data_IF_693440889133
#
_entry.id   IF_693440889133
#
_cell.length_a   1.000
_cell.length_b   1.000
_cell.length_c   1.000
_cell.angle_alpha   90.00
_cell.angle_beta   90.00
_cell.angle_gamma   90.00
#
_symmetry.space_group_name_H-M   'P 1'
#
loop_
_entity.id
_entity.type
_entity.pdbx_description
1 polymer ?
#
# COMPACT_ATOMS: atom_id res chain seq x y z
N UNK A 1 -14.38 9.29 16.71
CA UNK A 1 -13.34 8.89 15.81
C UNK A 1 -13.37 9.41 14.42
N UNK A 2 -11.87 9.41 13.73
CA UNK A 2 -12.50 10.26 12.63
C UNK A 2 -13.62 9.36 11.54
N UNK A 3 -14.21 10.07 10.54
CA UNK A 3 -14.87 9.56 9.66
C UNK A 3 -14.09 8.93 8.49
N UNK A 4 -13.91 7.76 8.55
CA UNK A 4 -12.66 6.99 7.38
C UNK A 4 -13.93 6.57 6.04
N UNK A 5 -14.64 6.99 5.69
CA UNK A 5 -15.77 6.48 4.81
C UNK A 5 -15.07 7.32 3.54
N UNK A 6 -14.78 8.71 3.01
CA UNK A 6 -14.38 9.04 1.95
C UNK A 6 -13.26 8.47 1.87
N UNK A 7 -12.12 8.33 2.67
CA UNK A 7 -10.84 7.44 2.47
C UNK A 7 -11.07 5.83 2.01
N UNK A 8 -11.79 5.53 2.28
CA UNK A 8 -12.32 3.85 2.38
C UNK A 8 -12.71 4.40 0.72
N UNK A 9 -13.38 4.93 -0.08
CA UNK A 9 -14.11 5.35 -1.03
C UNK A 9 -13.26 5.73 -2.06
N UNK A 10 -12.04 6.55 -1.59
CA UNK A 10 -11.29 7.33 -2.47
C UNK A 10 -9.89 6.47 -2.44
N UNK A 11 -9.81 5.05 -1.77
CA UNK A 11 -8.83 3.80 -2.13
C UNK A 11 -9.21 2.91 -3.03
N UNK A 12 -10.90 2.63 -3.09
CA UNK A 12 -11.60 1.84 -4.13
C UNK A 12 -11.34 2.53 -5.14
N UNK A 13 -11.83 3.71 -5.12
CA UNK A 13 -11.17 4.38 -6.90
C UNK A 13 -10.41 4.35 -7.52
N UNK A 14 -9.06 4.89 -6.57
CA UNK A 14 -7.99 4.72 -7.00
C UNK A 14 -6.76 3.05 -7.35
N UNK A 15 -7.91 2.44 -6.76
CA UNK A 15 -7.59 0.98 -6.60
C UNK A 15 -8.27 0.82 -8.13
N UNK A 16 -9.52 0.46 -8.65
CA UNK A 16 -10.22 0.40 -9.84
C UNK A 16 -9.74 1.02 -11.08
N UNK A 17 -8.88 2.59 -10.88
CA UNK A 17 -8.56 3.34 -11.94
C UNK A 17 -6.83 2.58 -12.69
N UNK A 18 -6.49 2.55 -10.72
CA UNK A 18 -4.49 1.46 -11.21
C UNK A 18 -4.84 0.19 -11.28
N UNK A 19 -5.69 -0.15 -11.57
CA UNK A 19 -5.86 -2.11 -11.78
C UNK A 19 -6.67 -1.88 -13.49
N UNK A 20 -7.03 -1.04 -13.67
CA UNK A 20 -7.76 -0.56 -15.77
C UNK A 20 -6.26 -0.21 -16.28
N UNK A 21 -5.57 0.51 -15.38
CA UNK A 21 -4.47 1.24 -16.14
C UNK A 21 -3.26 0.01 -16.19
N UNK A 22 -3.10 -0.92 -15.63
CA UNK A 22 -2.35 -1.89 -15.27
C UNK A 22 -2.64 -3.17 -16.37
N UNK A 23 -3.26 -3.46 -16.55
CA UNK A 23 -4.35 -4.33 -17.53
C UNK A 23 -4.23 -3.60 -18.90
N UNK A 24 -3.81 -2.43 -19.47
CA UNK A 24 -3.58 -1.85 -20.28
C UNK A 24 -1.72 -0.99 -20.51
N UNK A 25 -1.27 -1.51 -20.06
CA UNK A 25 -0.10 -0.88 -19.97
C UNK A 25 0.79 -0.66 -20.68
N UNK A 26 0.91 -1.54 -22.25
CA UNK A 26 1.03 -1.86 -23.59
C UNK A 26 0.77 -0.67 -24.24
N UNK A 27 -0.73 -0.40 -23.88
CA UNK A 27 -1.42 0.28 -24.76
C UNK A 27 -1.20 1.68 -24.07
N UNK A 28 -0.92 2.35 -22.62
CA UNK A 28 -0.83 3.73 -22.24
C UNK A 28 0.69 4.37 -21.92
N UNK A 29 2.17 2.55 -22.76
CA UNK A 29 3.38 2.83 -22.83
C UNK A 29 3.65 4.13 -23.49
N UNK A 30 3.49 5.33 -23.74
CA UNK A 30 4.72 6.33 -23.72
C UNK A 30 5.73 6.25 -23.54
N UNK A 31 6.73 6.31 -24.62
CA UNK A 31 8.13 6.01 -24.55
C UNK A 31 8.85 6.49 -23.38
N UNK A 32 8.49 7.43 -22.21
CA UNK A 32 8.99 8.09 -21.25
C UNK A 32 8.44 8.18 -20.40
N UNK A 33 7.29 6.95 -19.34
CA UNK A 33 6.54 6.96 -18.53
C UNK A 33 6.38 5.46 -17.87
N UNK A 34 7.91 5.00 -17.73
CA UNK A 34 8.41 3.62 -17.14
C UNK A 34 8.18 3.70 -15.59
N UNK A 35 8.09 5.09 -14.57
CA UNK A 35 8.67 4.45 -13.28
C UNK A 35 7.36 5.30 -12.15
N UNK A 36 6.58 5.74 -12.60
CA UNK A 36 5.65 6.59 -11.97
C UNK A 36 4.50 5.32 -11.36
N UNK A 37 4.03 4.17 -11.86
CA UNK A 37 3.11 3.39 -11.06
C UNK A 37 3.10 2.44 -9.91
N UNK A 38 4.62 1.81 -9.89
CA UNK A 38 5.33 0.75 -8.47
C UNK A 38 4.89 1.44 -7.35
N UNK A 39 5.27 2.60 -7.10
CA UNK A 39 5.13 3.42 -6.16
C UNK A 39 3.41 3.13 -5.45
N UNK A 40 2.72 4.01 -6.44
CA UNK A 40 1.31 4.29 -6.27
C UNK A 40 0.75 2.87 -6.08
N UNK A 41 0.91 1.75 -6.81
CA UNK A 41 0.54 0.55 -6.06
C UNK A 41 0.71 -0.53 -5.13
N UNK A 42 2.55 0.21 -4.52
CA UNK A 42 2.56 -0.25 -3.41
C UNK A 42 2.21 0.24 -1.94
N UNK A 43 1.74 1.65 -1.90
CA UNK A 43 0.86 2.25 -1.34
C UNK A 43 -0.36 2.18 -1.57
N UNK A 44 -1.30 1.97 -2.35
CA UNK A 44 -2.12 1.43 -2.63
C UNK A 44 -2.25 -0.23 -1.69
N UNK A 45 -1.54 -1.15 -2.24
CA UNK A 45 -1.27 -2.18 -1.12
C UNK A 45 -1.24 -1.95 0.56
N UNK A 46 -0.38 -1.02 0.74
CA UNK A 46 -0.19 -1.04 1.87
C UNK A 46 -1.82 -0.25 2.75
N UNK A 47 -2.44 0.80 1.85
CA UNK A 47 -3.40 1.50 2.24
C UNK A 47 -4.85 0.11 2.28
N UNK A 48 -5.05 -0.86 1.37
CA UNK A 48 -5.62 -1.90 1.63
C UNK A 48 -5.60 -2.65 2.62
N UNK A 49 -4.48 -2.92 3.06
CA UNK A 49 -3.79 -3.77 4.51
C UNK A 49 -4.15 -3.08 5.52
N UNK A 50 -3.71 -1.49 5.58
CA UNK A 50 -4.31 -0.54 6.96
C UNK A 50 -5.92 -0.73 7.38
N UNK A 51 -6.45 -0.54 5.77
CA UNK A 51 -8.57 -0.28 6.39
C UNK A 51 -8.56 -2.27 6.53
N UNK A 52 -7.87 -3.12 6.91
CA UNK A 52 -8.46 -4.70 7.48
C UNK A 52 -8.99 -5.00 5.64
N UNK A 53 -7.98 -4.79 4.26
CA UNK A 53 -8.69 -5.59 3.90
C UNK A 53 -7.71 -6.85 2.97
N UNK A 54 -7.00 -7.45 3.67
CA UNK A 54 -6.49 -8.67 3.48
C UNK A 54 -6.49 -9.29 1.95
N UNK A 55 -7.75 -9.69 1.73
CA UNK A 55 -7.61 -10.50 0.38
C UNK A 55 -8.16 -9.35 -0.75
N UNK A 56 -8.53 -8.25 -0.19
CA UNK A 56 -8.12 -7.41 -1.46
C UNK A 56 -6.65 -6.62 -1.94
N UNK A 57 -5.91 -6.80 -0.64
CA UNK A 57 -4.57 -6.50 -0.88
C UNK A 57 -3.62 -8.01 -1.58
N UNK A 58 -4.01 -9.20 -1.29
CA UNK A 58 -3.74 -10.56 -1.67
C UNK A 58 -3.70 -10.35 -3.38
N UNK A 59 -4.89 -10.40 -3.54
CA UNK A 59 -5.49 -9.90 -5.10
C UNK A 59 -4.69 -9.18 -5.74
N UNK A 60 -4.27 -7.68 -5.30
CA UNK A 60 -3.96 -6.29 -6.00
C UNK A 60 -2.38 -6.86 -6.09
N UNK A 61 -1.60 -7.66 -4.90
CA UNK A 61 -0.24 -7.88 -4.97
C UNK A 61 -0.08 -8.72 -5.82
N UNK A 62 -1.17 -10.21 -6.35
CA UNK A 62 -0.94 -10.83 -7.18
C UNK A 62 -0.80 -10.44 -8.34
N UNK A 63 -1.43 -9.34 -8.49
CA UNK A 63 -1.80 -9.12 -10.30
C UNK A 63 -0.19 -7.92 -10.54
N UNK A 64 0.18 -7.19 -9.10
CA UNK A 64 0.87 -6.48 -9.80
C UNK A 64 2.74 -6.43 -9.27
N UNK A 65 2.82 -7.65 -8.32
CA UNK A 65 4.04 -8.08 -8.10
C UNK A 65 4.24 -9.74 -7.43
N UNK A 66 3.21 -9.76 -8.44
CA UNK A 66 3.55 -11.85 -7.88
C UNK A 66 4.88 -12.41 -8.40
N UNK A 67 5.26 -13.26 -8.22
CA UNK A 67 6.74 -14.01 -8.53
C UNK A 67 6.32 -14.55 -9.92
N UNK A 68 4.94 -14.97 -10.53
CA UNK A 68 4.45 -15.87 -11.63
C UNK A 68 3.90 -14.62 -13.12
N UNK A 69 4.10 -13.30 -12.23
CA UNK A 69 4.00 -12.74 -13.96
C UNK A 69 5.27 -12.14 -14.51
N UNK A 70 5.23 -12.10 -15.64
CA UNK A 70 5.96 -12.33 -16.81
C UNK A 70 6.33 -10.47 -16.52
N UNK A 71 7.48 -10.47 -15.65
CA UNK A 71 8.28 -8.80 -15.91
C UNK A 71 9.37 -8.65 -17.03
N UNK A 72 8.87 -9.22 -17.52
CA UNK A 72 9.88 -8.56 -19.00
C UNK A 72 9.38 -7.56 -19.20
N UNK A 73 10.59 -6.31 -18.57
CA UNK A 73 10.67 -4.92 -18.97
C UNK A 73 10.34 -4.39 -17.76
N UNK A 74 9.80 -4.97 -16.20
CA UNK A 74 10.14 -3.94 -15.52
C UNK A 74 10.93 -3.63 -14.61
N UNK A 75 10.92 -2.62 -14.24
CA UNK A 75 12.40 -1.99 -12.72
C UNK A 75 11.62 -3.17 -11.83
N UNK A 76 12.91 -3.46 -10.86
CA UNK A 76 12.93 -4.19 -9.74
C UNK A 76 12.73 -3.14 -9.15
N UNK A 77 12.19 -3.64 -7.59
CA UNK A 77 11.30 -2.74 -6.51
C UNK A 77 12.68 -2.42 -5.80
N UNK A 78 12.57 -1.11 -5.52
CA UNK A 78 13.67 -0.48 -4.20
C UNK A 78 12.99 0.42 -3.39
N UNK A 79 13.61 0.94 -2.90
CA UNK A 79 13.25 1.91 -1.43
C UNK A 79 12.06 1.71 -0.83
N UNK A 80 11.15 2.18 -0.81
CA UNK A 80 10.21 2.47 -0.13
C UNK A 80 9.41 0.98 -0.57
N UNK A 81 9.13 1.16 -1.76
CA UNK A 81 8.11 0.64 -2.92
C UNK A 81 8.31 -1.14 -2.60
N UNK A 82 10.03 -1.37 -2.85
CA UNK A 82 10.40 -2.72 -2.20
C UNK A 82 10.23 -3.18 -0.94
N UNK A 83 10.41 -2.37 0.05
CA UNK A 83 9.92 -2.89 1.68
C UNK A 83 8.12 -3.05 1.87
N UNK A 84 7.93 -2.49 1.17
CA UNK A 84 6.08 -2.52 1.39
C UNK A 84 5.65 -3.97 0.44
N UNK A 85 6.10 -3.79 -0.62
CA UNK A 85 5.67 -5.20 -1.23
C UNK A 85 6.38 -6.44 -0.91
N UNK A 86 7.60 -6.37 -0.16
CA UNK A 86 8.25 -7.37 0.70
C UNK A 86 7.47 -8.08 1.63
N UNK A 87 7.59 -6.85 2.87
CA UNK A 87 6.66 -7.09 3.90
C UNK A 87 5.12 -7.54 3.84
N UNK A 88 4.62 -6.96 2.82
CA UNK A 88 2.72 -7.43 2.29
C UNK A 88 3.01 -8.94 1.75
N UNK A 89 4.33 -8.78 0.96
CA UNK A 89 4.18 -10.20 0.64
C UNK A 89 4.20 -11.65 1.45
N UNK A 90 5.59 -11.13 2.75
CA UNK A 90 5.80 -12.14 3.72
C UNK A 90 4.42 -12.36 4.65
N UNK A 91 3.41 -11.16 4.91
CA UNK A 91 2.74 -11.11 5.70
C UNK A 91 1.54 -11.37 5.49
N UNK A 92 0.91 -11.42 4.04
CA UNK A 92 0.11 -12.14 3.07
C UNK A 92 0.46 -13.83 2.30
N UNK A 93 1.14 -14.33 2.45
CA UNK A 93 1.53 -15.42 2.13
C UNK A 93 1.92 -15.07 0.72
N UNK A 94 1.67 -14.23 0.22
CA UNK A 94 2.16 -13.87 -1.03
C UNK A 94 3.45 -14.21 -1.62
N UNK A 95 4.18 -15.04 -2.56
CA UNK A 95 5.48 -14.71 -3.21
C UNK A 95 5.05 -13.83 -3.85
N UNK A 96 6.57 -13.11 -3.76
CA UNK A 96 6.28 -11.68 -4.42
C UNK A 96 7.94 -11.62 -5.16
N UNK A 97 8.02 -10.70 -6.28
CA UNK A 97 9.36 -10.41 -6.95
C UNK A 97 10.60 -9.89 -5.73
N UNK A 98 11.94 -10.35 -5.87
CA UNK A 98 12.76 -9.75 -5.38
C UNK A 98 12.87 -8.23 -5.38
N UNK A 99 12.81 -7.77 -4.32
CA UNK A 99 13.41 -6.38 -4.10
C UNK A 99 15.08 -5.42 -4.40
N UNK A 100 15.74 -5.24 -5.08
CA UNK A 100 16.65 -4.24 -4.59
C UNK A 100 16.91 -2.90 -4.29
N UNK A 101 17.73 -3.00 -2.91
CA UNK A 101 17.95 -1.88 -2.27
C UNK A 101 19.42 -0.91 -2.48
N UNK A 102 19.54 0.37 -2.16
CA UNK A 102 20.42 1.56 -2.60
C UNK A 102 20.88 1.28 -1.60
N UNK A 103 22.68 1.87 -1.12
CA UNK A 103 23.55 2.43 -0.33
C UNK A 103 22.62 3.05 0.72
N UNK A 104 22.19 3.27 2.18
CA UNK A 104 21.60 3.99 2.90
C UNK A 104 19.92 3.78 2.83
N UNK A 105 19.46 2.51 1.97
CA UNK A 105 18.64 1.92 2.57
C UNK A 105 18.35 0.71 3.68
N UNK A 106 19.19 0.87 4.87
CA UNK A 106 19.98 -0.22 5.58
C UNK A 106 18.75 -0.77 6.41
N UNK A 107 18.17 0.62 6.84
CA UNK A 107 16.81 0.72 7.43
C UNK A 107 15.53 0.02 6.90
N UNK A 108 15.51 0.18 5.62
CA UNK A 108 14.25 -0.74 5.08
C UNK A 108 14.47 -2.37 4.64
N UNK A 109 15.98 -2.61 4.67
CA UNK A 109 15.79 -3.88 4.76
C UNK A 109 16.18 -4.35 5.64
N UNK A 110 16.33 -3.74 7.02
CA UNK A 110 16.40 -4.33 8.57
C UNK A 110 14.69 -4.32 8.69
N UNK A 111 13.88 -3.45 8.60
CA UNK A 111 12.58 -3.48 8.71
C UNK A 111 11.98 -5.01 7.85
N UNK A 112 12.38 -5.29 6.59
CA UNK A 112 12.00 -6.04 6.20
C UNK A 112 11.97 -7.63 6.97
N UNK A 113 13.26 -7.64 7.42
CA UNK A 113 14.15 -8.71 8.15
C UNK A 113 13.34 -9.45 9.46
N UNK A 114 13.09 -7.85 9.91
CA UNK A 114 12.55 -7.95 11.29
C UNK A 114 11.16 -7.33 11.90
N UNK A 115 10.17 -7.43 10.74
CA UNK A 115 8.95 -6.99 10.75
C UNK A 115 8.32 -7.61 11.87
N UNK A 116 8.33 -9.00 11.59
CA UNK A 116 7.68 -9.78 12.75
C UNK A 116 8.31 -10.10 14.04
N UNK A 117 9.38 -9.85 14.10
CA UNK A 117 10.25 -9.96 16.03
C UNK A 117 9.16 -9.42 16.70
N UNK A 118 10.09 -9.80 17.74
CA UNK A 118 9.32 -9.43 19.11
C UNK A 118 9.99 -7.75 19.09
N UNK A 119 8.96 -6.95 20.03
CA UNK A 119 9.01 -5.54 20.29
C UNK A 119 10.22 -4.98 20.77
N UNK A 120 10.86 -5.73 21.06
CA UNK A 120 12.53 -5.00 21.85
C UNK A 120 13.18 -5.03 20.19
N UNK A 121 12.98 -5.85 18.93
CA UNK A 121 13.44 -5.48 18.04
C UNK A 121 13.15 -4.27 16.87
N UNK A 122 11.42 -5.12 16.65
CA UNK A 122 10.36 -4.26 16.08
C UNK A 122 10.31 -2.55 16.50
N UNK A 123 9.78 -2.34 17.14
CA UNK A 123 10.00 -1.14 17.55
C UNK A 123 10.47 0.08 17.55
N UNK A 124 12.31 -0.24 18.06
CA UNK A 124 13.60 0.73 17.38
C UNK A 124 13.50 1.10 15.83
N UNK A 125 13.11 0.02 15.91
CA UNK A 125 12.82 0.11 13.49
C UNK A 125 11.82 1.14 13.43
N UNK A 126 10.85 0.58 14.05
CA UNK A 126 9.44 1.43 13.69
C UNK A 126 9.45 3.03 13.89
N UNK A 127 10.25 3.28 14.92
CA UNK A 127 10.70 4.52 15.27
C UNK A 127 11.17 5.00 14.49
N UNK A 128 12.66 4.50 14.34
CA UNK A 128 13.24 5.07 12.91
C UNK A 128 12.78 5.20 11.86
N UNK A 129 11.64 4.28 11.27
CA UNK A 129 10.82 4.22 9.65
C UNK A 129 10.03 5.64 10.28
N UNK A 130 9.59 5.69 11.36
CA UNK A 130 8.66 6.77 11.57
C UNK A 130 9.65 8.86 10.89
N UNK A 131 10.62 8.13 11.81
CA UNK A 131 11.38 9.27 11.22
C UNK A 131 11.88 9.61 9.70
N UNK A 132 11.98 8.20 9.53
CA UNK A 132 12.51 8.35 7.81
C UNK A 132 11.17 9.02 7.21
N UNK A 133 10.05 8.69 7.68
CA UNK A 133 8.76 9.08 6.93
C UNK A 133 8.32 10.56 7.11
N UNK A 134 9.13 11.32 8.04
CA UNK A 134 8.82 12.57 7.89
C UNK A 134 10.14 13.62 7.62
N UNK A 135 11.27 13.02 7.13
CA UNK A 135 12.08 13.26 6.72
C UNK A 135 12.66 13.23 4.88
N UNK A 136 11.66 11.86 4.48
CA UNK A 136 11.29 11.72 3.31
C UNK A 136 10.07 12.71 2.56
N UNK A 137 9.48 12.90 3.39
CA UNK A 137 8.16 14.34 3.05
C UNK A 137 8.56 15.33 2.23
N UNK A 138 7.85 15.76 1.08
CA UNK A 138 8.05 17.12 0.16
C UNK A 138 8.38 18.14 0.71
N UNK A 139 7.92 18.33 1.64
CA UNK A 139 7.81 19.66 2.41
C UNK A 139 8.86 20.23 3.61
N UNK A 140 9.57 18.93 4.01
CA UNK A 140 11.13 19.93 4.85
C UNK A 140 12.55 19.31 4.38
N UNK A 141 12.64 18.97 3.07
CA UNK A 141 13.87 18.24 2.88
C UNK A 141 14.40 19.07 1.32
N UNK A 142 15.29 19.67 1.43
CA UNK A 142 15.87 20.12 -0.26
C UNK A 142 16.85 19.08 -1.13
N UNK A 143 16.61 17.84 -0.91
CA UNK A 143 17.22 16.66 -1.53
C UNK A 143 15.83 16.27 -2.75
N UNK A 144 16.59 15.22 -3.59
CA UNK A 144 15.93 15.12 -4.81
C UNK A 144 15.14 13.86 -4.66
N UNK A 145 14.72 12.89 -3.74
CA UNK A 145 14.36 11.70 -3.46
C UNK A 145 13.56 11.85 -2.42
N UNK A 146 11.98 12.10 -2.70
CA UNK A 146 10.60 11.96 -2.33
C UNK A 146 10.07 10.43 -2.14
N UNK A 147 9.94 10.00 -0.86
CA UNK A 147 8.93 8.71 -0.63
C UNK A 147 7.62 9.28 -0.77
N UNK A 148 6.95 10.38 -0.39
CA UNK A 148 5.84 10.71 0.24
C UNK A 148 5.60 12.34 -0.52
N UNK A 149 4.69 12.08 -1.17
CA UNK A 149 4.82 13.53 -2.60
C UNK A 149 3.59 14.08 -2.53
N UNK A 150 2.26 12.85 -1.94
CA UNK A 150 0.42 13.14 -1.82
C UNK A 150 0.64 13.79 -0.35
N UNK A 151 -0.24 15.17 -0.12
CA UNK A 151 -0.84 15.18 0.91
C UNK A 151 -1.08 14.27 1.96
N UNK A 152 -2.09 12.93 1.44
CA UNK A 152 -2.90 11.97 2.15
C UNK A 152 -1.69 11.61 2.53
N UNK A 153 -0.22 10.82 1.50
CA UNK A 153 0.75 10.43 2.35
C UNK A 153 1.74 10.78 3.55
N UNK A 154 2.08 12.58 3.44
CA UNK A 154 2.41 12.88 4.06
C UNK A 154 1.54 12.81 5.65
N UNK A 155 0.54 12.97 5.79
CA UNK A 155 -0.25 12.80 6.40
C UNK A 155 -0.91 11.31 7.79
N UNK A 156 -0.59 10.80 6.53
CA UNK A 156 -0.48 9.15 7.45
C UNK A 156 0.91 8.20 6.84
N UNK A 157 1.31 7.97 7.64
CA UNK A 157 2.21 6.90 7.29
C UNK A 157 2.27 5.64 7.22
N UNK A 158 1.28 5.20 5.70
CA UNK A 158 0.66 4.43 5.63
C UNK A 158 1.73 3.05 5.99
N UNK A 159 2.78 2.79 5.19
CA UNK A 159 4.05 1.76 5.26
C UNK A 159 4.11 1.19 6.90
N UNK A 160 4.17 2.15 7.85
CA UNK A 160 3.78 2.11 9.37
C UNK A 160 2.33 1.41 9.80
N UNK A 161 1.14 1.93 9.36
CA UNK A 161 0.14 1.48 9.76
C UNK A 161 0.07 0.10 9.33
N UNK A 162 0.51 -0.16 8.11
CA UNK A 162 0.53 -1.63 7.27
C UNK A 162 1.46 -2.25 8.48
N UNK A 163 2.45 -1.81 8.45
CA UNK A 163 3.22 -3.30 9.57
C UNK A 163 2.51 -3.11 10.62
N UNK A 164 1.78 -2.29 11.36
CA UNK A 164 1.15 -2.46 12.59
C UNK A 164 0.33 -3.61 12.31
N UNK A 165 -0.76 -3.21 11.61
CA UNK A 165 -2.04 -3.93 10.81
C UNK A 165 -1.39 -5.68 11.05
N UNK A 166 -0.37 -5.58 9.69
CA UNK A 166 0.18 -6.89 9.86
C UNK A 166 0.33 -7.65 10.62
N UNK A 167 0.93 -7.23 12.16
CA UNK A 167 1.59 -7.64 13.35
C UNK A 167 -0.04 -7.42 14.23
N UNK A 168 -1.47 -7.60 13.62
CA UNK A 168 -2.69 -7.87 14.21
C UNK A 168 -2.84 -6.70 15.32
N UNK A 169 -2.17 -5.51 14.89
CA UNK A 169 -2.33 -4.75 16.38
C UNK A 169 -3.69 -3.73 15.82
N UNK A 170 -4.43 -3.01 16.63
CA UNK A 170 -5.75 -2.88 17.05
C UNK A 170 -5.35 -1.33 17.64
N UNK A 171 -4.64 -0.92 17.72
CA UNK A 171 -3.84 0.56 18.36
C UNK A 171 -2.87 1.13 17.93
N UNK A 172 -2.52 2.31 18.20
CA UNK A 172 -0.78 2.58 17.99
C UNK A 172 -0.18 2.29 18.89
N UNK A 173 1.24 2.06 19.20
CA UNK A 173 1.63 1.53 20.26
C UNK A 173 2.11 2.53 20.95
N UNK A 174 2.53 2.70 22.41
CA UNK A 174 2.96 3.88 22.91
C UNK A 174 4.06 4.33 23.03
N UNK A 175 4.91 3.55 22.87
CA UNK A 175 6.30 4.14 21.88
C UNK A 175 5.76 5.11 20.45
N UNK A 176 4.98 4.82 19.73
CA UNK A 176 4.49 5.52 18.56
C UNK A 176 3.82 6.31 18.29
N UNK A 177 2.50 6.52 19.95
CA UNK A 177 1.57 7.31 19.36
C UNK A 177 2.35 9.13 20.02
N UNK A 178 3.25 8.97 20.65
CA UNK A 178 4.06 10.36 20.76
C UNK A 178 4.45 10.86 19.52
N UNK A 179 5.03 10.20 18.71
CA UNK A 179 5.91 10.40 17.53
C UNK A 179 4.87 11.59 16.69
N UNK A 180 5.77 12.01 16.40
CA UNK A 180 5.28 13.45 15.44
C UNK A 180 4.66 13.44 13.77
N UNK A 181 5.06 11.84 13.65
CA UNK A 181 4.71 11.01 12.14
C UNK A 181 3.25 10.91 12.44
N UNK A 182 2.94 10.68 13.66
CA UNK A 182 1.33 9.77 13.94
C UNK A 182 0.62 10.75 14.43
N UNK A 183 0.83 12.18 15.03
CA UNK A 183 0.20 13.12 15.74
C UNK A 183 -1.27 13.55 15.11
N UNK A 184 -1.19 13.02 13.50
CA UNK A 184 -2.16 13.69 12.34
C UNK A 184 -3.62 12.46 12.97
N UNK A 185 -4.55 13.59 12.66
CA UNK A 185 -6.20 12.49 13.56
C UNK A 185 -6.50 11.58 12.56
N UNK A 186 -5.38 11.43 10.97
CA UNK A 186 -6.03 10.16 10.15
C UNK A 186 -5.10 9.16 10.06
N UNK A 187 -3.86 9.21 11.21
CA UNK A 187 -2.67 8.12 11.44
C UNK A 187 -2.97 6.97 12.29
N UNK A 188 -4.18 6.82 12.52
CA UNK A 188 -4.40 5.90 13.10
C UNK A 188 -5.21 4.35 12.61
N UNK A 189 -5.53 3.56 13.31
CA UNK A 189 -5.64 1.88 12.94
C UNK A 189 -7.43 2.16 13.05
N UNK A 190 -7.90 2.34 11.96
CA UNK A 190 -9.28 2.07 11.91
C UNK A 190 -9.93 0.58 12.00
N UNK A 191 -11.10 0.46 12.66
CA UNK A 191 -11.53 -0.57 12.36
C UNK A 191 -12.01 -1.16 10.78
N UNK A 192 -11.84 -2.25 10.24
CA UNK A 192 -11.89 -2.93 9.67
C UNK A 192 -13.75 -2.75 8.86
N UNK A 193 -14.15 -2.18 8.03
CA UNK A 193 -15.59 -2.12 7.48
C UNK A 193 -15.44 -2.86 6.55
N UNK A 194 -16.49 -3.23 5.92
CA UNK A 194 -16.80 -3.62 4.41
C UNK A 194 -16.57 -2.77 3.44
N UNK A 195 -15.54 -2.82 1.98
CA UNK A 195 -15.27 -2.36 1.15
C UNK A 195 -16.63 -1.47 0.52
N UNK A 196 -17.29 -0.68 0.21
CA UNK A 196 -18.86 0.07 -0.31
C UNK A 196 -17.48 1.64 -1.74
N UNK A 197 -18.65 0.82 -2.94
CA UNK A 197 -18.06 1.83 -3.74
C UNK A 197 -18.47 2.71 -3.75
N UNK A 198 -18.15 4.19 -3.99
CA UNK A 198 -19.23 4.93 -4.82
C UNK A 198 -19.86 4.81 -5.70
N UNK A 199 -20.93 5.87 -6.33
CA UNK A 199 -21.50 5.77 -7.36
C UNK A 199 -20.82 5.53 -8.86
N UNK A 200 -19.83 6.55 -8.76
CA UNK A 200 -19.04 6.90 -9.81
C UNK A 200 -17.54 5.62 -10.03
N UNK A 201 -17.27 5.02 -8.70
CA UNK A 201 -16.31 4.26 -8.86
C UNK A 201 -17.10 2.52 -9.66
N UNK A 202 -18.68 2.32 -9.38
CA UNK A 202 -19.44 1.15 -10.15
C UNK A 202 -19.38 1.66 -11.23
N UNK A 203 -20.13 3.19 -11.60
CA UNK A 203 -20.01 3.30 -13.54
C UNK A 203 -19.01 3.05 -13.89
N UNK A 204 -18.06 3.36 -13.30
CA UNK A 204 -16.29 3.21 -13.98
C UNK A 204 -16.87 1.82 -13.98
N UNK A 205 -16.19 0.95 -13.20
CA UNK A 205 -16.14 -0.77 -13.16
C UNK A 205 -17.32 -1.22 -14.43
N UNK A 206 -18.32 -0.74 -14.42
CA UNK A 206 -19.19 -1.51 -15.07
C UNK A 206 -18.77 -1.55 -17.00
N UNK A 207 -18.14 0.18 -16.97
CA UNK A 207 -17.93 0.62 -18.46
C UNK A 207 -16.68 -0.25 -18.40
N UNK A 208 -15.89 -0.11 -17.81
CA UNK A 208 -13.72 -0.84 -17.75
C UNK A 208 -14.62 -2.44 -18.18
N UNK A 209 -15.54 -3.11 -17.52
CA UNK A 209 -15.64 -4.91 -17.39
C UNK A 209 -15.82 -4.93 -18.78
N UNK A 210 -16.92 -4.12 -19.14
CA UNK A 210 -16.98 -4.25 -20.78
C UNK A 210 -16.14 -4.68 -22.10
N UNK A 211 -14.94 -3.73 -21.62
CA UNK A 211 -13.79 -3.98 -22.74
C UNK A 211 -12.94 -4.53 -22.07
N UNK A 212 -12.13 -4.77 -20.89
CA UNK A 212 -11.51 -5.20 -20.12
C UNK A 212 -12.33 -6.58 -19.08
N UNK A 213 -12.59 -7.87 -19.78
CA UNK A 213 -13.50 -8.81 -19.02
C UNK A 213 -12.84 -8.91 -17.52
N UNK A 214 -11.05 -8.73 -17.94
CA UNK A 214 -10.10 -9.09 -17.01
C UNK A 214 -10.22 -8.45 -15.28
N UNK A 215 -11.02 -7.01 -15.50
CA UNK A 215 -11.32 -6.43 -14.41
C UNK A 215 -12.52 -7.38 -13.95
N UNK A 216 -13.25 -8.36 -13.80
CA UNK A 216 -14.26 -9.07 -13.26
C UNK A 216 -13.52 -9.17 -12.44
N UNK A 217 -12.44 -10.09 -12.12
CA UNK A 217 -10.81 -10.78 -10.81
C UNK A 217 -11.38 -9.65 -9.89
N UNK A 218 -11.13 -8.15 -10.42
CA UNK A 218 -11.01 -7.53 -9.28
C UNK A 218 -12.56 -6.96 -8.84
N UNK A 219 -13.69 -6.95 -9.13
CA UNK A 219 -15.17 -7.06 -8.99
C UNK A 219 -15.26 -7.88 -7.87
N UNK A 220 -14.81 -9.64 -8.31
CA UNK A 220 -14.79 -10.93 -7.53
C UNK A 220 -14.00 -10.29 -5.99
N UNK A 221 -13.02 -9.96 -6.43
CA UNK A 221 -12.17 -9.80 -5.04
C UNK A 221 -12.60 -8.70 -4.16
N UNK A 222 -13.45 -7.52 -4.64
CA UNK A 222 -13.83 -7.34 -3.67
C UNK A 222 -15.31 -6.92 -2.76
N UNK A 223 -16.07 -7.69 -3.84
CA UNK A 223 -17.36 -8.65 -3.21
C UNK A 223 -16.61 -9.66 -2.06
N UNK A 224 -15.83 -10.11 -2.27
CA UNK A 224 -15.32 -11.24 -0.98
C UNK A 224 -14.83 -10.61 -0.11
N UNK A 225 -14.03 -9.66 0.17
CA UNK A 225 -13.65 -9.22 1.15
C UNK A 225 -14.68 -8.39 1.40
N UNK A 226 -16.06 -7.28 1.09
CA UNK A 226 -16.89 -7.41 1.93
C UNK A 226 -18.24 -8.58 2.18
N UNK A 227 -17.81 -9.75 2.00
CA UNK A 227 -18.76 -10.44 2.39
C UNK A 227 -18.03 -11.17 4.01
N UNK A 228 -16.30 -10.87 3.98
CA UNK A 228 -15.88 -11.41 5.25
C UNK A 228 -15.97 -10.79 6.01
N UNK A 229 -16.33 -9.65 5.72
CA UNK A 229 -16.74 -8.28 6.93
C UNK A 229 -17.46 -7.74 7.49
N UNK A 230 -18.92 -8.66 6.45
CA UNK A 230 -20.03 -8.51 6.74
C UNK A 230 -20.74 -9.77 7.83
N UNK A 231 -20.21 -10.97 7.58
CA UNK A 231 -20.23 -12.18 8.64
C UNK A 231 -19.66 -12.27 10.38
#
# INVERSE_FOLDING_TARGET
MPDWSALRMGVLEALAGTYALALYEDVWRGPRRRQIYDRDMALLIAMLVTLGWPDLATHALKCWFGSDVNHAGHTVPGGITGMIVSVAGKGLGVPVVPCTFQKGEELLVEMIEAWDADDSVFMPLAVQLADRHLSHCRQDSGQMRFDFDHPVEQAMPIELLMLLRLRSETSIPDALSKHPALQHPAATLADPQPPVLSSRCRTFIDCVSRVLPACETLVAAIANQAELLSA
#
